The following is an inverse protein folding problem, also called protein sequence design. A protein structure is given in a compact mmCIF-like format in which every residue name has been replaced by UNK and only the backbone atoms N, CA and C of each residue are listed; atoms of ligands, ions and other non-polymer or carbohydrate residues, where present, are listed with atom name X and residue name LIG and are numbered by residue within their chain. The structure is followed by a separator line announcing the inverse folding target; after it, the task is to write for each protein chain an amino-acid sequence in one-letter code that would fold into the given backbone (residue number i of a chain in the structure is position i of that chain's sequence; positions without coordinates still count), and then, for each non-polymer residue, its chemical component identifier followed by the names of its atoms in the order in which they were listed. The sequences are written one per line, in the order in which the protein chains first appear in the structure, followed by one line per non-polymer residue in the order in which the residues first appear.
data_IF_253304352729
#
_entry.id   IF_253304352729
#
_cell.length_a   1.000
_cell.length_b   1.000
_cell.length_c   1.000
_cell.angle_alpha   90.00
_cell.angle_beta   90.00
_cell.angle_gamma   90.00
#
_symmetry.space_group_name_H-M   'P 1'
#
loop_
_entity.id
_entity.type
_entity.pdbx_description
1 polymer ?
#
# COMPACT_ATOMS: atom_id res chain seq x y z
N UNK A 1 7.25 -23.74 -17.13
CA UNK A 1 8.10 -22.83 -16.52
C UNK A 1 7.77 -22.80 -15.33
N UNK A 2 9.26 -23.03 -14.34
CA UNK A 2 9.19 -22.61 -12.78
C UNK A 2 8.97 -21.55 -12.77
N UNK A 3 7.91 -21.39 -11.26
CA UNK A 3 7.60 -19.68 -10.69
C UNK A 3 8.65 -19.32 -10.50
N UNK A 4 8.69 -17.99 -10.95
CA UNK A 4 9.99 -16.89 -10.68
C UNK A 4 9.39 -16.47 -9.30
N UNK A 5 10.35 -16.21 -8.58
CA UNK A 5 10.03 -15.21 -7.36
C UNK A 5 10.41 -14.05 -7.75
N UNK A 6 9.12 -13.34 -7.17
CA UNK A 6 9.55 -11.82 -7.54
C UNK A 6 10.53 -10.66 -6.77
N UNK A 7 11.16 -9.51 -7.91
CA UNK A 7 12.54 -9.02 -7.36
C UNK A 7 11.76 -7.07 -7.69
N UNK A 8 12.50 -6.30 -6.81
CA UNK A 8 11.97 -4.61 -7.06
C UNK A 8 11.82 -4.45 -7.99
N UNK A 9 12.20 -4.90 -9.45
CA UNK A 9 12.38 -4.60 -10.87
C UNK A 9 11.03 -4.61 -11.47
N UNK A 10 10.22 -5.95 -10.54
CA UNK A 10 8.94 -6.12 -11.33
C UNK A 10 8.13 -4.69 -11.18
N UNK A 11 8.38 -4.27 -10.02
CA UNK A 11 7.70 -3.34 -9.56
C UNK A 11 7.56 -1.93 -9.87
N UNK A 12 9.02 -1.50 -10.65
CA UNK A 12 9.70 -0.28 -10.89
C UNK A 12 8.93 0.72 -11.71
N UNK A 13 7.85 0.27 -12.37
CA UNK A 13 6.94 0.76 -13.24
C UNK A 13 5.89 1.21 -12.39
N UNK A 14 4.98 0.64 -11.47
CA UNK A 14 4.46 1.71 -10.57
C UNK A 14 5.23 2.72 -9.55
N UNK A 15 6.08 2.06 -8.98
CA UNK A 15 6.79 3.42 -7.71
C UNK A 15 7.60 4.24 -8.60
N UNK A 16 7.94 4.41 -9.68
CA UNK A 16 8.13 5.53 -10.83
C UNK A 16 6.57 6.24 -10.98
N UNK A 17 5.71 5.96 -11.28
CA UNK A 17 4.44 6.29 -11.43
C UNK A 17 4.22 7.43 -10.72
N UNK A 18 3.69 9.10 -10.89
CA UNK A 18 3.27 9.36 -9.99
C UNK A 18 1.88 9.65 -9.69
N UNK A 19 1.25 8.55 -10.02
CA UNK A 19 -0.27 8.54 -10.12
C UNK A 19 -0.56 7.51 -9.17
N UNK A 20 0.02 6.73 -8.66
CA UNK A 20 0.37 5.60 -7.32
C UNK A 20 1.28 5.66 -6.85
N UNK A 21 1.08 5.77 -5.05
CA UNK A 21 1.53 5.58 -4.34
C UNK A 21 1.76 4.02 -3.83
N UNK A 22 2.70 3.22 -3.63
CA UNK A 22 2.66 2.21 -3.29
C UNK A 22 3.92 2.01 -2.37
N UNK A 23 4.06 1.19 -0.84
CA UNK A 23 5.44 0.68 -0.21
C UNK A 23 5.10 -0.84 -0.18
N UNK A 24 6.49 -1.37 -0.40
CA UNK A 24 6.71 -2.60 -0.35
C UNK A 24 7.72 -3.06 0.81
N UNK A 25 6.81 -4.24 1.59
CA UNK A 25 7.25 -4.58 2.32
C UNK A 25 7.65 -6.31 2.06
N UNK A 26 8.89 -6.25 2.03
CA UNK A 26 8.95 -8.01 1.45
C UNK A 26 9.50 -8.72 2.73
N UNK A 27 8.94 -10.34 2.88
CA UNK A 27 9.30 -11.05 3.65
C UNK A 27 10.75 -11.64 3.57
N UNK A 28 11.14 -11.57 5.09
CA UNK A 28 12.71 -11.89 4.98
C UNK A 28 12.65 -12.88 4.78
N UNK A 29 13.75 -13.96 4.84
CA UNK A 29 14.38 -13.52 3.21
C UNK A 29 13.40 -13.53 2.40
N UNK A 30 13.99 -12.44 1.09
CA UNK A 30 12.69 -12.16 0.04
C UNK A 30 12.31 -12.92 -1.35
N UNK A 31 13.57 -14.05 -1.34
CA UNK A 31 13.40 -15.36 -2.18
C UNK A 31 12.13 -16.75 -1.82
N UNK A 32 12.21 -16.22 -0.33
CA UNK A 32 10.75 -17.12 0.04
C UNK A 32 9.01 -16.64 -0.21
N UNK A 33 9.12 -15.35 -1.05
CA UNK A 33 7.46 -15.22 -1.75
C UNK A 33 6.90 -16.05 -2.34
N UNK A 34 6.31 -16.13 -2.05
CA UNK A 34 5.01 -17.65 -2.04
C UNK A 34 3.50 -16.79 -2.37
N UNK A 35 3.59 -15.69 -1.89
CA UNK A 35 2.13 -15.32 -1.36
C UNK A 35 1.93 -13.18 -1.55
N UNK A 36 1.05 -13.06 -2.28
CA UNK A 36 0.71 -11.32 -2.62
C UNK A 36 0.06 -10.58 -1.38
N UNK A 37 -0.03 -9.80 -0.21
CA UNK A 37 -1.03 -8.86 0.24
C UNK A 37 -1.00 -7.95 0.13
N UNK A 38 -2.39 -7.43 -0.60
CA UNK A 38 -2.26 -6.16 -0.92
C UNK A 38 -3.17 -5.36 -0.24
N UNK A 39 -2.95 -4.24 0.44
CA UNK A 39 -3.75 -3.67 1.37
C UNK A 39 -4.09 -2.32 0.79
N UNK A 40 -5.73 -1.92 0.67
CA UNK A 40 -5.63 -0.79 0.34
C UNK A 40 -6.13 0.57 1.38
N UNK A 41 -5.74 1.52 1.82
CA UNK A 41 -5.70 2.65 2.81
C UNK A 41 -7.51 2.49 2.70
N UNK A 42 -7.57 3.51 3.85
CA UNK A 42 -8.91 3.94 4.52
C UNK A 42 -9.49 5.64 3.07
N UNK A 43 -10.59 5.78 3.79
CA UNK A 43 -10.84 7.13 2.78
C UNK A 43 -9.95 8.28 3.62
N UNK A 44 -9.59 9.12 2.92
CA UNK A 44 -8.57 10.51 3.06
C UNK A 44 -7.44 10.22 3.59
N UNK A 45 -7.07 8.99 3.63
CA UNK A 45 -5.40 8.56 4.25
C UNK A 45 -4.82 8.10 3.45
N UNK A 46 -3.11 7.72 4.08
CA UNK A 46 -2.09 7.73 3.11
C UNK A 46 -1.55 5.54 3.17
N UNK A 47 -0.52 5.36 2.19
CA UNK A 47 -0.28 4.05 2.20
C UNK A 47 0.68 3.40 3.69
N UNK A 48 1.09 4.42 4.03
CA UNK A 48 2.47 4.71 4.53
C UNK A 48 1.93 3.63 6.52
N UNK A 49 0.55 4.19 7.04
CA UNK A 49 0.21 3.46 7.85
C UNK A 49 -0.07 1.67 7.59
N UNK A 50 -0.36 1.63 7.08
CA UNK A 50 -0.80 0.36 6.55
C UNK A 50 0.45 -0.63 5.90
N UNK A 51 1.62 0.13 5.60
CA UNK A 51 2.67 -0.45 5.46
C UNK A 51 3.24 -1.53 6.99
N UNK A 52 3.40 0.23 7.59
CA UNK A 52 3.68 -0.61 9.21
C UNK A 52 2.48 -1.62 9.91
N UNK A 53 1.12 -1.43 9.03
CA UNK A 53 0.39 -2.78 9.55
C UNK A 53 0.70 -4.06 9.13
N UNK A 54 1.20 -3.93 7.53
CA UNK A 54 1.89 -5.31 7.09
C UNK A 54 3.02 -5.82 7.85
N UNK A 55 4.45 -4.76 7.95
CA UNK A 55 5.39 -5.08 8.63
C UNK A 55 5.05 -5.51 10.07
N UNK A 56 4.10 -5.18 11.31
CA UNK A 56 3.80 -6.11 12.47
C UNK A 56 2.89 -6.83 12.60
N UNK A 57 1.96 -7.64 11.13
CA UNK A 57 1.45 -8.97 11.30
C UNK A 57 2.79 -9.99 10.93
N UNK A 58 4.07 -9.12 10.44
CA UNK A 58 5.19 -10.10 9.56
C UNK A 58 4.94 -11.83 9.33
N UNK A 59 3.91 -11.77 8.14
CA UNK A 59 3.56 -12.76 7.20
C UNK A 59 4.98 -13.66 6.69
N UNK A 60 5.17 -15.26 6.84
CA UNK A 60 6.12 -15.51 6.36
C UNK A 60 6.01 -15.98 4.73
N UNK A 61 6.60 -15.49 4.20
CA UNK A 61 7.06 -15.41 2.73
C UNK A 61 5.50 -14.95 1.84
N UNK A 62 5.13 -13.74 2.33
CA UNK A 62 4.34 -12.78 1.78
C UNK A 62 5.20 -11.38 1.78
N UNK A 63 5.07 -11.26 0.28
CA UNK A 63 4.88 -9.83 0.18
C UNK A 63 4.13 -8.76 0.14
N UNK A 64 4.01 -7.93 1.10
CA UNK A 64 2.75 -6.71 1.06
C UNK A 64 3.05 -5.89 0.49
N UNK A 65 2.01 -5.43 -0.30
CA UNK A 65 1.64 -3.88 -0.82
C UNK A 65 0.47 -3.19 -0.78
N UNK A 66 1.11 -2.20 0.40
CA UNK A 66 0.22 -1.04 0.62
C UNK A 66 -0.08 0.21 -0.57
N UNK A 67 -1.33 0.14 -0.85
CA UNK A 67 -2.00 1.11 -1.90
C UNK A 67 -2.32 2.65 -1.73
N UNK A 68 -1.70 3.62 -2.09
CA UNK A 68 -2.63 4.70 -1.73
C UNK A 68 -3.57 4.47 -3.10
N UNK A 69 -5.11 4.92 -2.87
CA UNK A 69 -6.00 5.26 -3.99
C UNK A 69 -5.39 6.60 -4.51
N UNK A 70 -5.81 7.07 -6.00
CA UNK A 70 -4.89 8.36 -6.73
C UNK A 70 -6.03 9.38 -6.89
N UNK A 71 -7.01 9.39 -5.98
CA UNK A 71 -8.34 10.37 -6.24
C UNK A 71 -8.14 10.98 -5.07
N UNK A 72 -7.71 12.50 -4.94
CA UNK A 72 -8.09 13.27 -3.55
C UNK A 72 -9.27 13.20 -3.09
N UNK A 73 -9.05 13.28 -1.35
CA UNK A 73 -10.56 12.95 -0.81
C UNK A 73 -11.70 14.66 -1.25
N UNK A 74 -13.14 13.78 -2.00
CA UNK A 74 -13.53 15.16 -2.75
C UNK A 74 -13.61 16.09 -1.34
N UNK A 75 -14.04 17.41 -1.84
CA UNK A 75 -14.27 18.88 -0.88
C UNK A 75 -15.28 18.29 0.07
N UNK A 76 -16.10 18.02 -0.99
CA UNK A 76 -18.11 17.56 0.02
C UNK A 76 -17.85 17.01 0.84
N UNK A 77 -16.99 15.80 1.40
CA UNK A 77 -16.94 15.02 2.67
C UNK A 77 -15.73 15.60 3.70
N UNK A 78 -15.17 16.56 3.59
CA UNK A 78 -14.38 17.60 4.64
C UNK A 78 -15.56 18.37 5.20
N UNK A 79 -16.65 18.48 5.74
CA UNK A 79 -17.61 18.78 6.24
C UNK A 79 -17.09 20.60 5.88
N UNK A 80 -18.47 21.27 6.66
CA UNK A 80 -18.12 22.71 6.52
C UNK A 80 -17.19 23.02 7.44
N UNK A 81 -16.08 23.77 7.18
CA UNK A 81 -15.04 24.54 8.29
C UNK A 81 -15.69 25.06 9.33
N UNK A 82 -16.98 26.14 9.04
CA UNK A 82 -17.85 27.04 9.66
C UNK A 82 -18.63 26.24 10.00
N UNK A 83 -19.08 24.63 10.17
CA UNK A 83 -20.51 24.23 11.00
C UNK A 83 -20.16 24.52 12.47
N UNK A 84 -20.38 25.13 13.16
CA UNK A 84 -20.24 25.85 14.92
C UNK A 84 -21.35 23.73 15.43
N UNK A 85 -20.62 23.64 16.33
CA UNK A 85 -20.98 22.02 17.41
C UNK A 85 -22.40 23.20 17.67
N UNK A 86 -23.28 22.33 17.25
CA UNK A 86 -24.54 22.70 18.18
C UNK A 86 -24.77 21.90 19.37
#
# INVERSE_FOLDING_TARGET
MPARVPTEADFAHLTSSPAVKIVLTWPKPAELTTSFLIVFHGLGDHEIPYAGFAEGINLPGVLSIAVQGTTPLPLALLGDPDAQPG
#
